data_IF_181822832147
#
_entry.id   IF_181822832147
#
_cell.length_a   1.000
_cell.length_b   1.000
_cell.length_c   1.000
_cell.angle_alpha   90.00
_cell.angle_beta   90.00
_cell.angle_gamma   90.00
#
_symmetry.space_group_name_H-M   'P 1'
#
loop_
_entity.id
_entity.type
_entity.pdbx_description
1 polymer ?
#
# COMPACT_ATOMS: atom_id res chain seq x y z
N UNK A 1 -46.96 14.02 47.09
CA UNK A 1 -46.87 13.56 46.17
C UNK A 1 -46.38 12.97 45.18
N UNK A 2 -45.72 14.09 44.85
CA UNK A 2 -44.82 13.85 43.04
C UNK A 2 -43.24 13.71 44.03
N UNK A 3 -42.97 13.78 44.95
CA UNK A 3 -41.65 13.36 44.91
C UNK A 3 -41.12 11.81 44.82
N UNK A 4 -42.34 10.89 44.84
CA UNK A 4 -42.12 9.58 44.89
C UNK A 4 -41.70 9.50 43.58
N UNK A 5 -42.21 10.08 42.44
CA UNK A 5 -42.23 9.80 41.36
C UNK A 5 -40.85 10.54 40.57
N UNK A 6 -40.70 11.49 40.88
CA UNK A 6 -39.31 12.31 40.49
C UNK A 6 -38.24 11.21 40.97
N UNK A 7 -38.52 10.86 42.60
CA UNK A 7 -37.17 9.75 42.78
C UNK A 7 -37.43 8.24 41.55
N UNK A 8 -38.59 8.23 41.50
CA UNK A 8 -38.99 6.68 40.26
C UNK A 8 -38.27 6.86 39.18
N UNK A 9 -38.48 8.24 38.49
CA UNK A 9 -37.50 8.83 37.40
C UNK A 9 -35.82 8.89 37.47
N UNK A 10 -35.75 9.57 38.58
CA UNK A 10 -34.08 9.53 38.88
C UNK A 10 -33.34 7.93 38.77
N UNK A 11 -33.78 7.19 39.67
CA UNK A 11 -33.55 6.04 39.94
C UNK A 11 -33.82 5.18 38.48
N UNK A 12 -34.94 5.12 38.11
CA UNK A 12 -35.06 4.67 36.08
C UNK A 12 -33.40 4.99 35.30
N UNK A 13 -33.35 6.65 35.55
CA UNK A 13 -32.59 7.37 34.55
C UNK A 13 -31.33 6.95 34.90
N UNK A 14 -31.15 6.67 35.96
CA UNK A 14 -29.78 6.21 36.45
C UNK A 14 -29.24 4.74 36.25
N UNK A 15 -30.39 3.66 36.30
CA UNK A 15 -30.11 2.80 36.13
C UNK A 15 -30.12 2.08 34.17
N UNK A 16 -30.63 2.52 33.48
CA UNK A 16 -30.66 3.38 32.07
C UNK A 16 -28.89 3.16 31.86
N UNK A 17 -28.46 4.73 32.47
CA UNK A 17 -26.69 4.89 32.07
C UNK A 17 -25.91 3.77 32.56
N UNK A 18 -26.44 3.26 34.25
CA UNK A 18 -25.67 1.62 34.14
C UNK A 18 -25.55 0.98 33.52
N UNK A 19 -26.54 0.65 32.99
CA UNK A 19 -26.56 -0.28 31.89
C UNK A 19 -25.94 -0.43 30.81
N UNK A 20 -25.86 0.89 30.34
CA UNK A 20 -25.56 1.72 29.10
C UNK A 20 -23.78 1.33 29.05
N UNK A 21 -23.34 2.46 30.46
CA UNK A 21 -21.92 1.79 30.48
C UNK A 21 -21.53 0.57 30.61
N UNK A 22 -22.52 -0.42 31.17
CA UNK A 22 -21.90 -1.98 31.43
C UNK A 22 -21.90 -2.49 29.56
N UNK A 23 -22.75 -2.22 29.00
CA UNK A 23 -22.63 -2.73 27.56
C UNK A 23 -21.87 -2.49 26.68
N UNK A 24 -21.04 -1.05 27.16
CA UNK A 24 -20.00 -0.35 26.48
C UNK A 24 -18.59 -0.63 26.92
N UNK A 25 -18.86 -1.37 27.99
CA UNK A 25 -17.34 -2.55 28.99
C UNK A 25 -17.57 -3.42 28.20
N UNK A 26 -18.39 -4.02 28.03
CA UNK A 26 -18.47 -5.80 27.11
C UNK A 26 -18.29 -5.53 26.04
N UNK A 27 -18.81 -4.40 25.29
CA UNK A 27 -17.96 -3.92 23.72
C UNK A 27 -16.78 -3.47 23.50
N UNK A 28 -16.01 -3.91 25.03
CA UNK A 28 -14.49 -3.51 25.38
C UNK A 28 -14.32 -1.92 25.31
N UNK A 29 -15.26 -1.14 24.59
CA UNK A 29 -15.08 0.72 24.90
C UNK A 29 -14.58 0.60 26.75
N UNK A 30 -14.16 2.10 27.07
CA UNK A 30 -13.80 2.28 28.22
C UNK A 30 -15.31 2.88 28.79
N UNK A 31 -15.13 2.73 30.19
CA UNK A 31 -16.30 3.35 31.27
C UNK A 31 -16.22 4.71 31.32
N UNK A 32 -17.35 5.44 31.09
CA UNK A 32 -17.78 6.98 31.33
C UNK A 32 -17.72 7.21 33.14
N UNK A 33 -17.40 6.07 33.55
CA UNK A 33 -17.07 6.15 35.42
C UNK A 33 -15.89 6.23 35.67
N UNK A 34 -14.85 5.51 34.69
CA UNK A 34 -13.73 5.42 35.27
C UNK A 34 -12.57 6.59 34.94
N UNK A 35 -12.08 7.37 35.82
CA UNK A 35 -10.76 8.05 36.05
C UNK A 35 -10.01 7.52 34.82
N UNK A 36 -8.91 7.82 33.38
CA UNK A 36 -8.19 7.07 33.18
C UNK A 36 -6.71 6.77 33.86
N UNK A 37 -6.11 5.49 33.71
CA UNK A 37 -5.21 5.07 33.97
C UNK A 37 -4.11 6.32 34.08
N UNK A 38 -3.68 6.53 34.70
CA UNK A 38 -2.36 7.63 35.14
C UNK A 38 -1.02 6.69 34.57
N UNK A 39 -0.50 6.96 33.49
CA UNK A 39 0.77 6.62 33.13
C UNK A 39 2.10 7.36 33.47
N UNK A 40 2.84 7.65 33.81
CA UNK A 40 3.92 8.60 34.14
C UNK A 40 4.98 8.81 32.56
N UNK A 41 5.32 9.85 33.03
CA UNK A 41 6.39 10.29 31.85
C UNK A 41 7.61 9.43 32.00
N UNK A 42 8.03 9.80 30.39
CA UNK A 42 9.58 9.83 30.06
C UNK A 42 9.56 10.79 29.04
N UNK A 43 10.67 11.41 29.12
CA UNK A 43 11.37 12.86 28.50
C UNK A 43 12.35 12.39 27.13
N UNK A 44 11.65 12.60 26.02
CA UNK A 44 13.08 11.95 25.09
C UNK A 44 12.99 13.27 23.67
N UNK A 45 13.94 13.56 23.50
CA UNK A 45 14.51 14.53 23.01
C UNK A 45 13.46 15.17 21.34
N UNK A 46 14.14 16.32 21.00
CA UNK A 46 13.84 16.81 19.81
C UNK A 46 14.55 16.77 18.67
N UNK A 47 14.95 15.81 18.53
CA UNK A 47 15.26 15.66 17.08
C UNK A 47 14.52 15.18 15.81
N UNK A 48 14.44 16.01 14.76
CA UNK A 48 13.61 15.88 13.50
C UNK A 48 14.52 14.81 12.50
N UNK A 49 13.46 13.81 13.19
CA UNK A 49 13.48 12.50 12.09
C UNK A 49 12.74 12.22 11.03
N UNK A 50 13.27 12.05 9.88
CA UNK A 50 12.40 12.14 8.37
C UNK A 50 11.68 10.53 8.58
N UNK A 51 10.54 10.86 8.25
CA UNK A 51 9.54 9.84 8.68
C UNK A 51 10.12 8.84 7.25
N UNK A 52 10.81 7.25 7.54
CA UNK A 52 11.14 6.80 6.80
C UNK A 52 9.82 5.53 6.82
N UNK A 53 9.61 5.08 5.08
CA UNK A 53 7.78 4.00 5.03
C UNK A 53 8.52 3.48 4.15
N UNK A 54 9.15 2.19 4.83
CA UNK A 54 8.85 0.76 4.20
C UNK A 54 9.06 -0.32 5.48
N UNK A 55 8.39 -1.69 4.80
CA UNK A 55 8.62 -2.81 6.05
C UNK A 55 9.64 -3.04 6.68
N UNK A 56 10.15 -3.79 7.51
CA UNK A 56 11.17 -5.26 7.98
C UNK A 56 10.66 -5.99 7.83
N UNK A 57 11.39 -6.99 6.99
CA UNK A 57 11.37 -8.55 6.72
C UNK A 57 11.13 -9.25 8.17
N UNK A 58 10.53 -9.65 8.89
CA UNK A 58 10.61 -10.78 9.98
C UNK A 58 11.68 -12.37 9.70
N UNK A 59 12.14 -11.87 10.90
CA UNK A 59 13.42 -13.01 11.00
C UNK A 59 13.16 -14.38 10.30
N UNK A 60 14.05 -14.94 9.13
CA UNK A 60 14.66 -16.34 9.39
C UNK A 60 15.85 -16.31 9.92
N UNK A 61 16.68 -17.19 11.04
CA UNK A 61 17.47 -17.30 11.73
C UNK A 61 19.26 -17.08 10.38
N UNK A 62 18.47 -17.89 8.96
CA UNK A 62 19.35 -18.46 8.16
C UNK A 62 20.09 -17.64 6.90
N UNK A 63 19.54 -16.54 6.65
CA UNK A 63 19.70 -15.75 5.58
C UNK A 63 19.43 -13.99 5.84
N UNK A 64 20.83 -13.36 5.83
CA UNK A 64 20.90 -11.99 6.18
C UNK A 64 19.90 -10.99 5.75
N UNK A 65 19.49 -10.38 5.65
CA UNK A 65 18.79 -9.63 5.30
C UNK A 65 18.81 -7.95 5.18
N UNK A 66 19.18 -7.54 4.18
CA UNK A 66 19.43 -6.11 3.97
C UNK A 66 18.31 -5.11 4.83
N UNK A 67 18.97 -4.96 6.29
CA UNK A 67 18.59 -3.96 6.76
C UNK A 67 18.41 -2.79 6.38
N UNK A 68 18.12 -1.96 5.41
CA UNK A 68 17.90 -0.58 5.05
C UNK A 68 17.85 -0.37 4.09
N UNK A 69 16.55 0.72 4.27
CA UNK A 69 15.61 1.45 3.49
C UNK A 69 16.24 2.32 2.78
N UNK A 70 15.72 2.17 1.35
CA UNK A 70 16.43 2.87 0.28
C UNK A 70 15.44 4.32 0.37
N UNK A 71 16.23 5.64 -0.18
CA UNK A 71 15.99 6.44 -0.11
C UNK A 71 14.47 7.14 -1.31
N UNK A 72 13.33 8.11 -0.62
CA UNK A 72 12.62 8.54 -1.86
C UNK A 72 13.33 9.72 -1.93
N UNK A 73 13.75 9.77 -3.46
CA UNK A 73 13.91 11.31 -3.99
C UNK A 73 12.70 12.27 -4.43
N UNK A 74 12.06 12.62 -3.55
CA UNK A 74 10.96 13.60 -4.59
C UNK A 74 11.31 14.39 -5.59
N UNK A 75 10.71 14.66 -6.43
CA UNK A 75 10.94 15.43 -7.99
C UNK A 75 11.67 14.72 -8.95
N UNK A 76 12.35 13.39 -8.74
CA UNK A 76 12.81 12.42 -10.14
C UNK A 76 11.58 11.97 -10.88
N UNK A 77 10.85 11.59 -10.44
CA UNK A 77 9.63 10.83 -11.14
C UNK A 77 9.12 11.82 -11.89
N UNK A 78 8.43 12.79 -11.35
CA UNK A 78 7.66 14.26 -12.41
C UNK A 78 8.49 14.75 -13.46
N UNK A 79 9.81 14.20 -13.33
CA UNK A 79 10.75 15.43 -14.78
C UNK A 79 11.54 14.24 -15.54
N UNK A 80 11.16 12.58 -15.57
CA UNK A 80 11.44 11.92 -15.90
C UNK A 80 10.65 11.83 -16.75
N UNK A 81 11.25 11.00 -18.50
CA UNK A 81 10.48 10.12 -19.26
C UNK A 81 9.81 9.16 -18.98
N UNK A 82 8.47 9.36 -19.55
CA UNK A 82 7.09 8.27 -19.48
C UNK A 82 7.08 7.62 -20.71
N UNK A 83 6.69 6.24 -20.47
CA UNK A 83 6.01 5.35 -21.37
C UNK A 83 4.49 5.09 -21.37
N UNK A 84 3.98 4.54 -22.21
CA UNK A 84 2.62 4.36 -22.42
C UNK A 84 2.69 2.63 -22.68
N UNK A 85 1.90 2.39 -22.25
CA UNK A 85 1.54 0.87 -22.17
C UNK A 85 0.14 0.38 -21.97
N UNK A 86 -0.31 -0.02 -23.31
CA UNK A 86 -2.19 0.33 -23.33
C UNK A 86 -2.82 -1.03 -24.14
N UNK A 87 -3.96 -1.53 -23.23
CA UNK A 87 -4.63 -2.32 -24.00
C UNK A 87 -6.18 -1.80 -24.48
N UNK A 88 -6.94 -2.80 -24.87
CA UNK A 88 -8.42 -2.49 -24.58
C UNK A 88 -9.10 -1.89 -23.52
N UNK A 89 -8.29 -2.29 -22.17
CA UNK A 89 -9.35 -1.72 -20.60
C UNK A 89 -8.24 -0.89 -19.98
N UNK A 90 -7.19 -1.49 -20.26
CA UNK A 90 -6.06 -0.61 -19.29
C UNK A 90 -5.27 0.30 -20.40
N UNK A 91 -5.02 1.28 -19.60
CA UNK A 91 -3.62 2.34 -19.83
C UNK A 91 -2.60 2.73 -18.75
N UNK A 92 -1.18 2.24 -19.27
CA UNK A 92 -0.53 2.79 -18.08
C UNK A 92 0.52 3.06 -18.59
N UNK A 93 1.32 4.21 -17.65
CA UNK A 93 2.06 5.43 -17.93
C UNK A 93 2.97 4.56 -16.57
N UNK A 94 4.20 4.25 -17.20
CA UNK A 94 5.30 4.05 -16.72
C UNK A 94 7.03 4.76 -16.63
N UNK A 95 6.99 5.39 -15.44
CA UNK A 95 8.35 6.58 -15.61
C UNK A 95 9.47 5.64 -15.57
N UNK A 96 10.39 6.25 -16.27
CA UNK A 96 12.21 6.27 -16.87
C UNK A 96 12.40 6.15 -15.25
N UNK A 97 12.15 6.87 -13.98
CA UNK A 97 12.63 7.00 -12.82
C UNK A 97 11.77 5.26 -12.15
N UNK A 98 12.27 4.19 -11.87
CA UNK A 98 12.36 3.21 -10.99
C UNK A 98 12.16 2.60 -12.00
N UNK A 99 11.53 2.81 -12.95
CA UNK A 99 10.70 2.26 -13.87
C UNK A 99 9.19 1.84 -13.33
N UNK A 100 8.28 2.32 -12.63
CA UNK A 100 7.61 2.85 -11.80
C UNK A 100 6.04 3.00 -12.59
N UNK A 101 4.81 2.51 -12.49
CA UNK A 101 3.98 2.74 -12.80
C UNK A 101 3.11 3.44 -12.29
N UNK A 102 3.06 4.68 -12.75
CA UNK A 102 2.50 5.74 -12.22
C UNK A 102 1.20 6.18 -12.47
N UNK A 103 0.75 5.57 -13.25
CA UNK A 103 -0.58 6.18 -13.33
C UNK A 103 -1.29 4.57 -14.28
N UNK A 104 -2.40 4.49 -13.84
CA UNK A 104 -3.12 3.41 -14.44
C UNK A 104 -4.67 3.36 -15.06
N UNK A 105 -5.11 3.88 -16.02
CA UNK A 105 -6.23 3.93 -16.09
C UNK A 105 -7.38 3.28 -17.27
N UNK A 106 -8.48 2.83 -16.69
CA UNK A 106 -9.51 2.21 -17.15
C UNK A 106 -10.89 2.69 -18.06
N UNK A 107 -10.44 2.65 -19.44
CA UNK A 107 -10.87 3.52 -20.29
C UNK A 107 -12.08 3.25 -20.38
N UNK A 108 -12.85 1.91 -19.77
CA UNK A 108 -14.33 1.17 -19.97
C UNK A 108 -15.09 1.25 -18.96
N UNK A 109 -14.18 1.85 -17.74
CA UNK A 109 -14.87 2.23 -16.12
C UNK A 109 -15.36 3.73 -16.31
N UNK A 110 -16.60 4.17 -15.77
CA UNK A 110 -16.98 5.16 -16.11
C UNK A 110 -17.16 5.62 -14.73
N UNK A 111 -16.67 7.55 -13.89
CA UNK A 111 -17.21 7.37 -12.74
C UNK A 111 -18.67 8.29 -13.18
N UNK A 112 -19.34 8.81 -12.19
CA UNK A 112 -20.76 8.87 -12.21
C UNK A 112 -20.90 10.47 -12.98
N UNK A 113 -19.76 10.89 -13.23
CA UNK A 113 -19.58 12.34 -13.92
C UNK A 113 -19.12 11.73 -15.66
N UNK A 114 -19.14 10.52 -15.79
CA UNK A 114 -18.60 9.95 -17.12
C UNK A 114 -17.45 10.28 -17.24
N UNK A 115 -16.68 10.57 -16.77
CA UNK A 115 -15.04 10.72 -16.82
C UNK A 115 -14.59 8.75 -16.63
N UNK A 116 -13.26 8.79 -17.67
CA UNK A 116 -12.59 7.37 -16.90
C UNK A 116 -11.79 7.12 -15.32
N UNK A 117 -12.15 6.45 -14.77
CA UNK A 117 -11.58 5.18 -14.19
C UNK A 117 -10.19 5.70 -13.75
N UNK A 118 -9.30 6.52 -13.08
CA UNK A 118 -8.32 6.42 -13.14
C UNK A 118 -8.21 5.59 -11.20
N UNK A 119 -6.68 4.56 -11.32
CA UNK A 119 -6.71 3.51 -10.75
C UNK A 119 -5.85 4.27 -9.68
N UNK A 120 -4.27 3.98 -10.53
CA UNK A 120 -3.21 4.60 -10.43
C UNK A 120 -2.65 6.26 -10.51
N UNK A 121 -2.47 7.21 -9.70
CA UNK A 121 -2.45 8.66 -9.77
C UNK A 121 -1.45 8.82 -8.96
N UNK A 122 0.02 9.35 -9.65
CA UNK A 122 1.05 9.91 -9.46
C UNK A 122 0.75 11.52 -9.41
N UNK A 123 0.84 12.20 -8.45
CA UNK A 123 -0.08 13.95 -8.51
C UNK A 123 0.65 14.38 -7.11
N UNK A 124 1.03 15.64 -7.28
CA UNK A 124 1.44 16.37 -5.72
C UNK A 124 0.71 16.23 -4.61
N UNK A 125 -0.58 15.95 -4.79
CA UNK A 125 -1.54 16.02 -3.99
C UNK A 125 -2.09 14.18 -3.39
N UNK A 126 -2.01 13.43 -4.50
CA UNK A 126 -2.44 12.02 -4.84
C UNK A 126 -1.26 11.16 -4.92
N UNK A 127 -1.06 10.37 -4.19
CA UNK A 127 -0.05 8.81 -4.47
C UNK A 127 -0.59 7.87 -4.24
N UNK A 128 -0.62 7.19 -5.53
CA UNK A 128 -1.13 5.66 -5.45
C UNK A 128 -0.67 5.15 -6.76
N UNK A 129 0.97 4.05 -6.74
CA UNK A 129 1.50 3.54 -7.97
C UNK A 129 2.22 2.48 -7.54
N UNK A 130 2.55 1.90 -8.18
CA UNK A 130 3.24 0.16 -8.13
C UNK A 130 5.09 0.39 -8.71
N UNK A 131 5.96 0.01 -7.78
CA UNK A 131 7.12 -0.06 -8.02
C UNK A 131 7.76 -1.06 -7.67
N UNK A 132 8.90 -1.06 -8.31
CA UNK A 132 10.20 -2.71 -7.76
C UNK A 132 11.20 -2.35 -7.72
N UNK A 133 12.31 -3.21 -7.18
CA UNK A 133 13.87 -2.78 -7.62
C UNK A 133 14.50 -3.72 -6.57
N UNK A 134 15.88 -4.02 -6.55
CA UNK A 134 16.87 -4.73 -6.32
C UNK A 134 17.40 -3.90 -4.98
N UNK A 135 17.53 -4.82 -3.86
CA UNK A 135 18.35 -4.42 -2.57
C UNK A 135 19.64 -5.59 -2.45
N UNK A 136 20.32 -5.28 -1.88
CA UNK A 136 21.12 -6.10 -0.97
C UNK A 136 21.62 -5.92 0.41
N UNK A 137 22.25 -6.90 1.26
CA UNK A 137 22.42 -6.17 2.58
C UNK A 137 24.12 -5.58 2.54
N UNK A 138 24.12 -4.67 3.03
CA UNK A 138 25.12 -3.51 3.08
C UNK A 138 25.15 -2.28 2.15
N UNK A 139 23.71 -2.08 1.28
CA UNK A 139 23.66 -0.91 0.62
C UNK A 139 24.48 -0.74 -0.55
N UNK A 140 24.63 -1.83 -1.30
CA UNK A 140 25.21 -2.28 -2.43
C UNK A 140 24.13 -1.47 -3.46
N UNK A 141 25.14 -0.15 -4.23
CA UNK A 141 23.86 0.49 -4.78
C UNK A 141 23.52 -0.19 -6.18
N UNK A 142 22.18 -0.89 -6.13
CA UNK A 142 21.48 -1.63 -7.25
C UNK A 142 20.37 -1.13 -7.94
N UNK A 143 20.06 -1.48 -9.23
CA UNK A 143 19.16 -0.97 -10.08
C UNK A 143 17.34 -1.12 -9.30
N UNK A 144 17.43 0.02 -8.58
CA UNK A 144 16.21 -0.07 -7.71
C UNK A 144 14.93 1.67 -8.43
N UNK A 145 14.03 1.60 -7.32
CA UNK A 145 12.77 2.81 -7.71
C UNK A 145 13.73 4.16 -7.58
N UNK A 146 14.87 4.29 -7.26
CA UNK A 146 15.80 6.07 -7.52
C UNK A 146 16.58 5.83 -8.27
N UNK A 147 16.58 4.41 -9.72
CA UNK A 147 17.20 4.70 -10.70
C UNK A 147 16.84 4.57 -11.81
N UNK A 148 17.27 5.57 -12.56
CA UNK A 148 16.83 6.07 -13.79
C UNK A 148 17.28 4.59 -15.02
N UNK A 149 15.79 4.01 -15.30
CA UNK A 149 15.55 3.50 -16.34
C UNK A 149 15.89 3.86 -18.06
N UNK A 150 16.18 3.03 -19.07
CA UNK A 150 16.47 3.24 -20.26
C UNK A 150 15.28 2.04 -20.99
N UNK A 151 14.39 2.43 -22.23
CA UNK A 151 13.95 1.80 -23.05
C UNK A 151 14.65 0.81 -23.77
N UNK A 152 14.35 -0.51 -23.66
CA UNK A 152 15.18 -1.36 -24.17
C UNK A 152 14.57 -2.05 -25.46
N UNK A 153 13.28 -2.08 -25.23
CA UNK A 153 12.75 -2.70 -26.13
C UNK A 153 10.93 -2.44 -25.90
N UNK A 154 10.28 -2.27 -27.09
CA UNK A 154 8.90 -2.10 -27.07
C UNK A 154 8.42 -3.01 -28.30
N UNK A 155 6.80 -3.04 -28.32
CA UNK A 155 6.27 -3.56 -28.88
C UNK A 155 4.73 -4.60 -28.81
N UNK A 156 4.37 -5.80 -29.72
CA UNK A 156 4.10 -6.48 -29.87
C UNK A 156 4.76 -8.19 -29.76
N UNK A 157 4.62 -8.88 -28.22
CA UNK A 157 4.76 -10.46 -28.55
C UNK A 157 4.28 -10.90 -29.81
N UNK A 158 4.96 -12.41 -29.70
CA UNK A 158 4.10 -13.30 -30.59
C UNK A 158 2.90 -13.48 -30.59
N UNK A 159 2.13 -12.94 -29.90
CA UNK A 159 0.24 -13.42 -29.13
C UNK A 159 0.31 -12.15 -29.87
N UNK A 160 0.52 -11.01 -30.34
CA UNK A 160 -0.33 -9.54 -30.08
C UNK A 160 0.18 -8.46 -28.97
N UNK A 161 0.46 -9.73 -28.00
CA UNK A 161 0.28 -8.56 -26.55
C UNK A 161 1.04 -7.67 -26.74
N UNK A 162 0.87 -6.30 -26.49
CA UNK A 162 1.61 -4.73 -26.29
C UNK A 162 2.21 -5.10 -24.85
N UNK A 163 4.43 -4.92 -25.09
CA UNK A 163 5.08 -5.28 -24.14
C UNK A 163 5.93 -3.71 -24.06
N UNK A 164 6.90 -3.60 -23.15
CA UNK A 164 7.47 -2.24 -22.67
C UNK A 164 8.78 -3.32 -21.95
N UNK A 165 10.50 -3.51 -22.19
CA UNK A 165 11.14 -3.60 -21.51
C UNK A 165 12.30 -2.65 -21.33
N UNK A 166 12.10 -2.33 -19.79
CA UNK A 166 13.04 -1.15 -19.18
C UNK A 166 14.40 -1.88 -18.72
N UNK A 167 15.64 -1.06 -18.68
CA UNK A 167 16.75 -1.66 -18.26
C UNK A 167 17.07 -0.40 -17.20
N UNK A 168 18.21 -0.81 -16.55
CA UNK A 168 19.34 -0.24 -15.90
C UNK A 168 20.38 -0.58 -15.34
N UNK A 169 20.91 -0.62 -14.93
CA UNK A 169 22.60 -1.46 -14.45
C UNK A 169 22.99 -0.21 -13.54
N UNK A 170 23.71 -1.04 -12.38
CA UNK A 170 24.44 -0.50 -11.10
C UNK A 170 25.53 -1.22 -10.92
N UNK A 171 27.06 -1.11 -10.42
CA UNK A 171 27.74 -1.72 -9.70
C UNK A 171 27.63 -3.47 -10.47
N UNK A 172 27.83 -3.44 -11.70
CA UNK A 172 27.73 -4.46 -12.75
C UNK A 172 26.20 -5.84 -12.53
N UNK A 173 25.28 -5.07 -11.90
CA UNK A 173 24.21 -5.62 -11.50
C UNK A 173 23.18 -4.84 -12.38
N UNK A 174 22.69 -6.02 -14.15
CA UNK A 174 21.96 -5.31 -14.43
C UNK A 174 20.40 -5.38 -14.19
N UNK A 175 19.57 -5.12 -14.29
CA UNK A 175 18.17 -4.90 -14.26
C UNK A 175 17.26 -5.14 -15.23
N UNK A 176 16.38 -5.92 -15.88
CA UNK A 176 15.41 -5.20 -16.59
C UNK A 176 14.25 -5.70 -16.21
N UNK A 177 13.02 -4.78 -16.65
CA UNK A 177 11.97 -4.78 -16.36
C UNK A 177 11.18 -5.03 -17.52
N UNK A 178 10.05 -6.48 -17.75
CA UNK A 178 9.61 -6.46 -18.54
C UNK A 178 7.52 -6.77 -18.68
N UNK A 179 7.23 -5.80 -18.94
CA UNK A 179 5.37 -5.45 -18.22
C UNK A 179 4.89 -6.02 -20.26
N UNK A 180 3.90 -6.46 -19.63
CA UNK A 180 3.27 -6.99 -20.88
C UNK A 180 1.68 -7.05 -20.07
N UNK A 181 1.06 -6.44 -21.32
CA UNK A 181 -0.80 -6.54 -21.26
C UNK A 181 -1.45 -7.48 -22.06
N UNK A 182 -1.77 -8.30 -21.42
CA UNK A 182 -2.84 -9.18 -22.16
C UNK A 182 -4.28 -8.76 -22.84
N UNK A 183 -4.44 -8.94 -24.06
CA UNK A 183 -5.74 -8.18 -24.46
C UNK A 183 -7.30 -8.50 -23.70
N UNK A 184 -7.87 -7.94 -23.39
CA UNK A 184 -8.79 -7.78 -23.07
C UNK A 184 -8.98 -8.05 -21.27
N UNK A 185 -7.74 -7.95 -20.78
CA UNK A 185 -7.33 -8.17 -19.60
C UNK A 185 -7.08 -7.41 -18.97
N UNK A 186 -6.93 -7.02 -16.97
CA UNK A 186 -6.76 -6.06 -16.24
C UNK A 186 -5.13 -6.30 -15.62
N UNK A 187 -4.87 -7.69 -16.07
CA UNK A 187 -3.59 -8.05 -15.22
C UNK A 187 -2.49 -7.62 -16.06
N UNK A 188 -1.46 -7.42 -15.46
CA UNK A 188 -0.16 -6.59 -15.95
C UNK A 188 0.80 -7.64 -15.71
N UNK A 189 1.43 -8.28 -16.55
CA UNK A 189 2.65 -9.33 -16.32
C UNK A 189 4.03 -8.44 -16.04
N UNK A 190 5.10 -8.94 -14.90
CA UNK A 190 5.53 -7.94 -14.60
C UNK A 190 7.26 -8.83 -14.09
N UNK A 191 7.81 -8.80 -15.49
CA UNK A 191 8.88 -9.91 -15.47
C UNK A 191 10.29 -8.78 -15.03
N UNK A 192 11.00 -9.67 -13.85
CA UNK A 192 12.39 -8.99 -13.56
C UNK A 192 13.33 -9.92 -14.00
N UNK A 193 14.47 -9.16 -14.71
CA UNK A 193 15.55 -10.41 -15.09
C UNK A 193 16.99 -9.46 -14.55
N UNK A 194 17.42 -10.23 -13.48
CA UNK A 194 18.68 -9.77 -13.00
C UNK A 194 19.69 -10.55 -14.22
N UNK A 195 20.75 -9.75 -14.28
CA UNK A 195 22.40 -10.59 -14.58
C UNK A 195 23.28 -9.84 -13.78
N UNK A 196 24.48 -11.04 -13.46
CA UNK A 196 25.25 -10.20 -13.02
C UNK A 196 26.74 -10.17 -13.80
N UNK A 197 27.24 -8.81 -13.97
CA UNK A 197 28.85 -9.31 -15.06
C UNK A 197 29.64 -10.19 -14.16
N UNK A 198 29.79 -10.05 -12.70
CA UNK A 198 30.55 -11.08 -11.45
C UNK A 198 29.73 -11.43 -10.61
N UNK A 199 30.84 -12.43 -10.26
CA UNK A 199 30.00 -13.16 -8.61
C UNK A 199 29.84 -12.21 -7.91
N UNK A 200 28.47 -11.86 -7.22
CA UNK A 200 28.43 -10.93 -6.16
C UNK A 200 28.22 -12.11 -4.89
N UNK A 201 29.16 -11.49 -4.21
CA UNK A 201 28.94 -12.63 -2.47
C UNK A 201 27.71 -12.22 -1.85
N UNK A 202 27.27 -11.11 -2.06
CA UNK A 202 25.72 -10.67 -1.42
C UNK A 202 24.62 -11.15 -2.39
N UNK A 203 23.70 -12.00 -1.37
CA UNK A 203 21.88 -12.52 -1.96
C UNK A 203 21.90 -10.62 -2.67
N UNK A 204 20.77 -11.30 -3.64
CA UNK A 204 20.11 -9.88 -4.07
C UNK A 204 18.70 -10.00 -3.85
N UNK A 205 17.66 -9.42 -3.16
CA UNK A 205 16.44 -9.59 -3.36
C UNK A 205 15.82 -8.43 -3.87
N UNK A 206 14.58 -8.87 -4.76
CA UNK A 206 13.74 -8.36 -5.25
C UNK A 206 12.54 -7.72 -3.97
N UNK A 207 12.51 -6.80 -4.49
CA UNK A 207 10.96 -5.88 -3.22
C UNK A 207 9.93 -5.38 -4.42
N UNK A 208 9.28 -5.95 -3.95
CA UNK A 208 7.90 -5.20 -5.34
C UNK A 208 6.66 -4.51 -3.95
N UNK A 209 6.28 -2.93 -4.62
CA UNK A 209 5.63 -1.89 -3.63
C UNK A 209 4.29 -1.73 -4.14
N UNK A 210 3.33 -1.72 -3.39
CA UNK A 210 1.89 -0.95 -3.92
C UNK A 210 2.40 0.19 -2.85
N UNK A 211 2.23 1.54 -2.91
CA UNK A 211 2.46 2.91 -2.53
C UNK A 211 1.12 3.48 -2.39
N UNK A 212 0.66 3.98 -1.46
CA UNK A 212 -0.74 4.51 -1.48
C UNK A 212 -0.25 5.83 -0.18
N UNK A 213 -0.88 7.45 -0.70
CA UNK A 213 -1.24 8.13 0.65
C UNK A 213 -2.14 7.44 1.30
N UNK A 214 -2.96 8.15 2.99
CA UNK A 214 -3.72 8.10 3.20
C UNK A 214 -4.92 8.55 2.99
N UNK A 215 -4.96 9.14 2.00
CA UNK A 215 -6.01 9.76 1.22
C UNK A 215 -7.52 8.60 0.91
N UNK A 216 -8.27 9.42 1.75
CA UNK A 216 -9.61 8.81 2.20
C UNK A 216 -10.61 9.11 0.39
N UNK A 217 -11.69 7.73 0.12
CA UNK A 217 -12.27 8.19 -0.78
C UNK A 217 -13.13 8.88 0.04
N UNK A 218 -14.45 9.59 -1.14
CA UNK A 218 -15.65 10.21 -0.90
C UNK A 218 -16.65 9.26 -0.20
N UNK A 219 -16.83 9.59 0.69
CA UNK A 219 -18.24 8.73 1.59
C UNK A 219 -19.48 8.95 0.48
N UNK A 220 -20.12 7.84 0.57
CA UNK A 220 -20.99 7.36 -0.07
C UNK A 220 -22.45 8.19 0.72
N UNK A 221 -23.19 8.53 0.11
CA UNK A 221 -24.28 8.79 0.25
C UNK A 221 -25.53 9.96 -0.05
N UNK A 222 -26.57 10.18 -0.34
CA UNK A 222 -27.55 10.81 -0.53
C UNK A 222 -27.51 12.38 0.40
N UNK A 223 -26.72 12.45 1.40
CA UNK A 223 -26.18 13.32 2.24
C UNK A 223 -24.49 13.42 2.37
N UNK A 224 -24.27 14.55 2.53
CA UNK A 224 -22.51 15.32 2.68
C UNK A 224 -22.38 15.12 3.62
N UNK A 225 -22.69 14.17 4.56
CA UNK A 225 -22.85 14.10 6.43
C UNK A 225 -23.16 12.63 6.79
N UNK A 226 -23.46 12.92 7.78
CA UNK A 226 -23.90 11.79 9.15
C UNK A 226 -24.28 10.41 8.88
N UNK A 227 -24.72 10.35 7.76
CA UNK A 227 -25.54 8.69 7.23
C UNK A 227 -25.08 8.38 5.97
N UNK A 228 -23.56 8.77 5.79
CA UNK A 228 -22.97 8.01 4.37
C UNK A 228 -22.09 6.93 5.70
N UNK A 229 -22.12 6.16 4.52
CA UNK A 229 -21.15 4.58 4.17
C UNK A 229 -20.40 5.48 3.86
N UNK A 230 -18.81 4.83 4.69
CA UNK A 230 -17.40 4.81 4.04
C UNK A 230 -17.53 2.98 3.69
N UNK A 231 -17.02 2.85 2.75
CA UNK A 231 -16.16 1.45 2.17
C UNK A 231 -14.75 1.31 2.05
N UNK A 232 -14.30 0.41 2.89
CA UNK A 232 -13.32 -0.33 3.04
C UNK A 232 -12.19 0.25 2.03
N UNK A 233 -11.18 1.31 2.65
CA UNK A 233 -10.52 1.77 1.43
C UNK A 233 -8.50 1.51 2.19
N UNK A 234 -8.04 0.37 1.60
CA UNK A 234 -6.53 0.01 2.41
C UNK A 234 -5.92 -0.81 1.99
N UNK A 235 -4.58 -1.24 2.53
CA UNK A 235 -4.23 -2.42 1.95
C UNK A 235 -4.76 -3.66 2.55
N UNK A 236 -4.98 -4.80 1.48
CA UNK A 236 -5.08 -5.90 2.39
C UNK A 236 -3.97 -7.06 1.39
N UNK A 237 -4.10 -8.25 2.66
CA UNK A 237 -3.19 -9.62 2.40
C UNK A 237 -3.96 -10.41 2.18
N UNK A 238 -3.28 -11.80 1.79
CA UNK A 238 -3.69 -13.03 1.72
C UNK A 238 -2.64 -13.68 2.00
N UNK A 239 -2.68 -14.99 2.56
CA UNK A 239 -1.53 -16.09 2.91
C UNK A 239 -3.07 -17.00 2.82
N UNK A 240 -2.54 -18.52 3.14
CA UNK A 240 -2.56 -19.86 2.75
C UNK A 240 -3.29 -19.89 4.58
N UNK A 241 -2.56 -19.36 5.24
CA UNK A 241 -2.56 -19.64 7.01
C UNK A 241 -3.80 -18.51 7.43
N UNK A 242 -3.79 -17.38 6.96
CA UNK A 242 -3.52 -16.47 7.86
C UNK A 242 -5.27 -16.01 6.82
N UNK A 243 -5.17 -16.29 5.61
CA UNK A 243 -6.67 -16.00 4.68
C UNK A 243 -6.28 -14.68 4.66
N UNK A 244 -7.56 -14.24 4.02
CA UNK A 244 -7.70 -12.36 3.53
C UNK A 244 -8.20 -11.46 4.86
N UNK A 245 -6.92 -10.63 4.94
CA UNK A 245 -6.63 -9.62 6.01
C UNK A 245 -6.39 -8.00 5.75
N UNK A 246 -7.23 -7.33 6.01
CA UNK A 246 -7.62 -6.11 5.91
C UNK A 246 -6.27 -5.01 7.23
N UNK A 247 -6.22 -4.47 6.51
CA UNK A 247 -4.86 -3.53 7.10
C UNK A 247 -5.16 -2.21 6.86
N UNK A 248 -5.68 -1.67 8.63
CA UNK A 248 -6.38 -0.35 8.06
C UNK A 248 -5.16 0.94 8.41
N UNK A 249 -5.57 1.98 7.41
CA UNK A 249 -4.25 2.67 7.38
C UNK A 249 -3.80 3.29 9.02
N UNK A 250 -5.40 3.34 9.47
CA UNK A 250 -4.74 3.71 11.10
C UNK A 250 -4.22 2.96 12.32
N UNK A 251 -3.82 1.75 11.82
CA UNK A 251 -3.12 0.56 12.05
C UNK A 251 -1.98 0.67 11.60
N UNK A 252 -1.66 0.88 10.59
CA UNK A 252 -0.46 0.94 10.38
C UNK A 252 0.48 2.63 10.89
N UNK A 253 -0.52 3.10 10.96
CA UNK A 253 -0.01 4.20 11.50
C UNK A 253 0.73 4.29 13.27
N UNK A 254 0.01 3.77 13.73
CA UNK A 254 0.15 3.41 15.14
C UNK A 254 0.68 2.18 15.31
N UNK A 255 1.59 1.70 14.60
CA UNK A 255 2.11 0.09 14.68
C UNK A 255 1.97 -1.20 14.80
N UNK A 256 0.33 -1.09 14.79
CA UNK A 256 -0.58 -2.07 15.65
C UNK A 256 -0.72 -3.20 14.27
N UNK A 257 -0.44 -3.11 13.10
CA UNK A 257 -0.86 -4.33 12.22
C UNK A 257 -0.07 -5.29 12.22
N UNK A 258 -0.25 -6.66 12.32
CA UNK A 258 0.08 -7.98 12.18
C UNK A 258 0.38 -7.61 11.12
N UNK A 259 1.91 -7.93 10.71
CA UNK A 259 2.82 -8.06 9.17
C UNK A 259 2.23 -9.85 9.38
N UNK A 260 1.68 -10.01 7.71
CA UNK A 260 1.82 -12.08 7.96
C UNK A 260 2.98 -12.40 7.67
N UNK A 261 3.05 -13.77 8.46
CA UNK A 261 4.75 -14.34 8.54
C UNK A 261 5.01 -14.56 7.14
N UNK A 262 6.18 -14.65 7.02
CA UNK A 262 7.02 -14.88 5.90
C UNK A 262 6.80 -16.38 5.22
N UNK A 263 5.68 -15.92 3.81
CA UNK A 263 5.08 -17.63 3.11
C UNK A 263 6.17 -18.02 2.19
N UNK A 264 6.70 -19.58 2.30
CA UNK A 264 7.50 -20.36 1.20
C UNK A 264 7.34 -19.70 -0.38
N UNK A 265 8.21 -20.08 -1.00
CA UNK A 265 8.24 -20.29 -1.96
C UNK A 265 7.08 -21.12 -2.83
N UNK A 266 6.13 -20.70 -3.42
CA UNK A 266 5.37 -21.39 -4.16
C UNK A 266 3.71 -21.46 -3.38
N UNK A 267 3.52 -21.29 -2.19
CA UNK A 267 2.53 -21.26 -1.59
C UNK A 267 1.69 -19.69 -2.19
N UNK A 268 0.62 -19.91 -1.79
CA UNK A 268 -0.43 -18.93 -2.37
C UNK A 268 -0.16 -17.89 -1.49
N UNK A 269 -0.20 -16.80 -1.76
CA UNK A 269 0.22 -15.03 -0.89
C UNK A 269 -0.10 -13.84 -1.95
N UNK A 270 -0.92 -13.22 -1.31
CA UNK A 270 -0.49 -11.88 -2.34
C UNK A 270 -0.65 -10.47 -1.63
N UNK A 271 -0.50 -9.45 -1.77
CA UNK A 271 -1.08 -8.27 -1.13
C UNK A 271 -1.56 -7.59 -2.31
N UNK A 272 -2.46 -6.38 -1.84
CA UNK A 272 -3.20 -5.70 -2.31
C UNK A 272 -3.57 -4.22 -1.83
N UNK A 273 -4.01 -3.15 -2.62
CA UNK A 273 -4.60 -2.03 -2.30
C UNK A 273 -6.13 -2.23 -2.94
N UNK A 274 -7.29 -2.01 -1.69
CA UNK A 274 -8.53 -2.38 -1.54
C UNK A 274 -9.35 -1.17 -2.04
N UNK A 275 -10.26 -0.92 -2.55
CA UNK A 275 -11.13 0.63 -3.06
C UNK A 275 -12.19 0.19 -3.35
N UNK A 276 -13.09 1.24 -2.97
CA UNK A 276 -15.00 0.70 -3.79
C UNK A 276 -14.59 0.22 -5.48
N UNK A 277 -15.15 -0.87 -5.21
CA UNK A 277 -15.27 -1.39 -6.75
C UNK A 277 -13.68 -1.95 -7.35
N UNK A 278 -12.53 -1.61 -7.31
CA UNK A 278 -11.45 -1.80 -7.72
C UNK A 278 -10.20 -2.28 -6.52
N UNK A 279 -9.03 -3.02 -7.00
CA UNK A 279 -7.93 -3.34 -6.38
C UNK A 279 -6.71 -3.53 -7.22
N UNK A 280 -6.06 -3.12 -6.82
CA UNK A 280 -4.48 -3.67 -7.79
C UNK A 280 -3.55 -4.42 -6.46
#
# INVERSE_FOLDING_TARGET
MDYKKTILWAIFSMSGILLFNNWQVHEGKPSMFGGSPVNTAVVADKTTANKIDIPSPVQNPSIPAPNQTPMVVAGAIETAEKFVLKNDVLILEISANGGTIIDAMLPKQLTPEKKQVELFQYTPNHKYFARSGLIALGNVDLPNHTSTFKLSQSGKDGSGNPFIVLVSERNGVKLEKTFILSAGSYVVDVGHRVTQSNANAAPLVLYTEIVRDASQEQKIGPFDGAFSASTFTGPATYTDKEKFNKLEFTAIDKNKITIPTQVPAGDPAWIAMVQHYFAS
#
